data_IF_995555001363
#
_entry.id   IF_995555001363
#
_cell.length_a   1.000
_cell.length_b   1.000
_cell.length_c   1.000
_cell.angle_alpha   90.00
_cell.angle_beta   90.00
_cell.angle_gamma   90.00
#
_symmetry.space_group_name_H-M   'P 1'
#
loop_
_entity.id
_entity.type
_entity.pdbx_description
1 polymer ?
#
# COMPACT_ATOMS: atom_id res chain seq x y z
N UNK A 1 41.52 18.33 49.49
CA UNK A 1 40.59 18.83 48.63
C UNK A 1 40.32 17.77 47.31
N UNK A 2 39.85 17.15 47.38
CA UNK A 2 39.72 16.21 46.20
C UNK A 2 38.51 16.64 45.77
N UNK A 3 38.93 17.03 44.01
CA UNK A 3 38.25 16.71 42.68
C UNK A 3 37.51 15.93 42.21
N UNK A 4 36.20 15.57 42.34
CA UNK A 4 35.36 14.71 41.98
C UNK A 4 35.33 15.15 40.87
N UNK A 5 35.86 14.63 39.59
CA UNK A 5 35.61 14.60 38.01
C UNK A 5 34.61 13.86 37.99
N UNK A 6 33.48 13.91 36.97
CA UNK A 6 32.15 13.62 36.90
C UNK A 6 32.81 13.54 35.51
N UNK A 7 32.73 12.48 35.31
CA UNK A 7 32.51 11.55 33.87
C UNK A 7 30.90 11.87 32.92
N UNK A 8 31.31 12.35 32.68
CA UNK A 8 29.74 12.66 31.29
C UNK A 8 29.44 11.56 30.40
N UNK A 9 29.16 10.27 30.75
CA UNK A 9 28.91 9.61 29.63
C UNK A 9 28.27 10.20 28.42
N UNK A 10 28.01 10.93 27.21
CA UNK A 10 27.49 10.97 26.07
C UNK A 10 26.85 9.57 25.49
N UNK A 11 25.81 9.47 26.19
CA UNK A 11 25.34 8.53 25.30
C UNK A 11 24.82 9.15 23.81
N UNK A 12 25.55 8.48 22.52
CA UNK A 12 25.22 8.56 21.21
C UNK A 12 24.56 7.78 21.06
N UNK A 13 22.55 8.06 21.06
CA UNK A 13 22.00 7.33 20.24
C UNK A 13 22.04 7.56 18.51
N UNK A 14 22.87 6.53 18.05
CA UNK A 14 23.27 6.62 16.40
C UNK A 14 21.83 6.41 16.13
N UNK A 15 21.33 7.43 15.87
CA UNK A 15 19.71 7.16 14.72
C UNK A 15 20.11 6.57 13.52
N UNK A 16 19.90 5.16 13.25
CA UNK A 16 20.58 4.26 12.39
C UNK A 16 19.23 4.74 10.93
N UNK A 17 19.04 6.05 10.32
CA UNK A 17 18.11 6.14 9.36
C UNK A 17 18.55 4.75 8.52
N UNK A 18 17.69 3.67 8.42
CA UNK A 18 17.81 2.72 7.89
C UNK A 18 17.33 3.27 6.12
N UNK A 19 18.08 2.96 5.41
CA UNK A 19 18.13 2.98 3.80
C UNK A 19 17.06 2.23 3.66
N UNK A 20 16.80 2.23 2.19
CA UNK A 20 16.25 1.03 1.11
C UNK A 20 16.99 -0.08 0.84
N UNK A 21 16.88 -1.51 0.97
CA UNK A 21 17.71 -2.45 0.57
C UNK A 21 18.34 -2.30 -0.77
N UNK A 22 19.68 -2.62 -0.71
CA UNK A 22 20.49 -2.87 -1.90
C UNK A 22 19.86 -3.86 -2.49
N UNK A 23 20.07 -3.96 -3.88
CA UNK A 23 19.39 -5.45 -4.52
C UNK A 23 20.11 -6.45 -4.27
N UNK A 24 21.53 -6.70 -4.17
CA UNK A 24 21.93 -7.51 -3.26
C UNK A 24 21.11 -8.49 -2.18
N UNK A 25 21.01 -7.34 -1.29
CA UNK A 25 19.72 -8.41 0.25
C UNK A 25 18.62 -8.64 -0.65
N UNK A 26 18.17 -8.35 -1.87
CA UNK A 26 16.21 -8.45 -1.77
C UNK A 26 16.60 -10.14 -2.72
N UNK A 27 18.28 -10.34 -3.04
CA UNK A 27 18.46 -11.99 -3.33
C UNK A 27 17.71 -13.17 -2.75
N UNK A 28 17.76 -13.43 -1.60
CA UNK A 28 17.39 -13.99 -0.88
C UNK A 28 15.67 -14.35 -0.59
N UNK A 29 15.50 -13.10 -0.62
CA UNK A 29 13.77 -12.79 -0.41
C UNK A 29 13.13 -12.87 -1.89
N UNK A 30 13.90 -12.85 -3.14
CA UNK A 30 13.23 -13.17 -4.29
C UNK A 30 13.26 -14.59 -4.23
N UNK A 31 13.92 -15.64 -3.84
CA UNK A 31 13.75 -16.91 -4.05
C UNK A 31 12.19 -17.59 -3.41
N UNK A 32 11.47 -16.67 -2.61
CA UNK A 32 9.96 -16.93 -2.34
C UNK A 32 9.43 -16.27 -2.88
N UNK A 33 9.66 -15.46 -3.97
CA UNK A 33 8.78 -14.77 -5.09
C UNK A 33 8.72 -16.01 -5.98
N UNK A 34 6.89 -15.83 -7.21
CA UNK A 34 7.09 -16.69 -7.77
C UNK A 34 6.22 -15.97 -9.03
N UNK A 35 6.11 -16.60 -10.15
CA UNK A 35 5.25 -16.34 -11.22
C UNK A 35 4.35 -16.92 -11.19
N UNK A 36 3.12 -16.22 -11.28
CA UNK A 36 1.94 -16.42 -11.42
C UNK A 36 1.13 -17.15 -12.69
N UNK A 37 0.92 -18.44 -13.89
CA UNK A 37 1.02 -18.43 -15.22
C UNK A 37 -0.10 -19.05 -14.86
N UNK A 38 -1.66 -18.31 -15.93
CA UNK A 38 -2.65 -18.73 -16.11
C UNK A 38 -2.77 -18.84 -17.44
N UNK A 39 -3.97 -20.30 -18.05
CA UNK A 39 -4.40 -20.37 -19.21
C UNK A 39 -5.68 -20.36 -19.09
N UNK A 40 -6.58 -19.05 -19.92
CA UNK A 40 -8.15 -18.91 -20.33
C UNK A 40 -8.69 -20.32 -21.44
N UNK A 41 -9.98 -20.51 -21.17
CA UNK A 41 -10.35 -21.06 -21.92
C UNK A 41 -10.40 -20.78 -23.69
N UNK A 42 -9.80 -20.14 -24.05
CA UNK A 42 -9.54 -19.47 -25.19
C UNK A 42 -8.29 -19.46 -25.92
N UNK A 43 -7.38 -20.44 -24.72
CA UNK A 43 -5.79 -20.31 -25.08
C UNK A 43 -5.03 -18.84 -25.01
N UNK A 44 -5.84 -17.63 -24.04
CA UNK A 44 -4.63 -16.80 -23.68
C UNK A 44 -4.25 -16.77 -22.35
N UNK A 45 -3.22 -16.34 -22.21
CA UNK A 45 -2.44 -17.04 -20.79
C UNK A 45 -2.41 -15.32 -20.22
N UNK A 46 -2.94 -15.26 -19.17
CA UNK A 46 -1.92 -14.40 -18.08
C UNK A 46 -1.66 -14.71 -17.05
N UNK A 47 -0.59 -13.70 -16.24
CA UNK A 47 0.20 -13.38 -15.67
C UNK A 47 0.03 -12.92 -14.31
N UNK A 48 0.93 -13.06 -13.47
CA UNK A 48 0.44 -12.55 -11.72
C UNK A 48 1.49 -13.17 -11.48
N UNK A 49 1.53 -12.54 -9.87
CA UNK A 49 2.65 -12.45 -9.02
C UNK A 49 2.22 -13.55 -7.60
N UNK A 50 3.25 -14.25 -7.37
CA UNK A 50 2.75 -14.79 -5.61
C UNK A 50 3.98 -14.76 -4.72
N UNK A 51 3.81 -14.82 -3.61
CA UNK A 51 4.61 -15.44 -2.10
C UNK A 51 4.39 -16.58 -1.87
N UNK A 52 5.39 -16.81 -1.54
CA UNK A 52 5.18 -17.94 -0.46
C UNK A 52 5.25 -17.90 0.92
N UNK A 53 4.22 -17.99 1.67
CA UNK A 53 3.91 -17.34 2.88
C UNK A 53 4.13 -18.19 3.93
N UNK A 54 3.99 -19.62 3.70
CA UNK A 54 4.37 -20.98 4.40
C UNK A 54 4.89 -22.25 3.78
N UNK A 55 5.38 -22.89 4.17
CA UNK A 55 5.67 -24.46 3.41
C UNK A 55 4.13 -24.56 2.26
N UNK A 56 4.69 -24.93 0.80
CA UNK A 56 3.66 -25.76 0.51
C UNK A 56 2.68 -24.74 0.25
N UNK A 57 2.36 -23.04 0.37
CA UNK A 57 1.48 -22.12 0.21
C UNK A 57 1.76 -21.00 -0.55
N UNK A 58 1.19 -20.34 -1.42
CA UNK A 58 1.74 -19.00 -2.01
C UNK A 58 0.18 -18.55 -2.38
N UNK A 59 0.83 -17.15 -1.24
CA UNK A 59 -0.33 -16.26 -1.60
C UNK A 59 -0.58 -15.55 -2.82
N UNK A 60 -1.55 -15.20 -3.60
CA UNK A 60 -1.67 -14.78 -4.94
C UNK A 60 -2.93 -13.47 -4.89
N UNK A 61 -3.48 -12.69 -5.80
CA UNK A 61 -5.04 -12.13 -5.81
C UNK A 61 -5.74 -13.17 -6.75
N UNK A 62 -6.37 -13.46 -6.40
CA UNK A 62 -7.74 -14.28 -7.36
C UNK A 62 -7.98 -13.99 -8.43
N UNK A 63 -8.05 -12.28 -8.50
CA UNK A 63 -8.82 -12.11 -10.29
C UNK A 63 -7.24 -12.25 -10.70
N UNK A 64 -6.57 -12.56 -10.74
CA UNK A 64 -5.41 -13.36 -11.54
C UNK A 64 -5.75 -14.23 -12.58
N UNK A 65 -6.91 -15.20 -11.90
CA UNK A 65 -6.94 -16.88 -12.58
C UNK A 65 -8.51 -16.71 -12.35
N UNK A 66 -9.17 -15.73 -12.46
CA UNK A 66 -10.73 -16.22 -11.87
C UNK A 66 -11.00 -16.30 -13.44
N UNK A 67 -12.03 -17.51 -13.42
CA UNK A 67 -12.47 -18.18 -14.40
C UNK A 67 -11.73 -18.97 -15.68
N UNK A 68 -10.68 -18.84 -15.47
CA UNK A 68 -9.15 -19.37 -16.14
C UNK A 68 -9.81 -21.19 -16.05
N UNK A 69 -8.97 -22.09 -16.83
CA UNK A 69 -8.75 -23.40 -17.56
C UNK A 69 -7.85 -23.60 -16.12
N UNK A 70 -6.68 -22.92 -15.69
CA UNK A 70 -6.05 -23.40 -14.57
C UNK A 70 -5.00 -22.33 -14.61
N UNK A 71 -4.37 -22.93 -13.30
CA UNK A 71 -3.53 -21.63 -12.92
C UNK A 71 -2.09 -22.91 -12.51
N UNK A 72 -1.16 -22.50 -12.82
CA UNK A 72 0.63 -23.10 -12.53
C UNK A 72 1.09 -21.60 -11.75
N UNK A 73 2.16 -22.03 -10.70
CA UNK A 73 3.66 -20.82 -10.43
C UNK A 73 4.72 -21.56 -11.03
N UNK A 74 5.39 -20.73 -11.44
CA UNK A 74 6.77 -21.06 -12.05
C UNK A 74 7.85 -20.29 -11.22
N UNK A 75 8.86 -21.25 -10.88
CA UNK A 75 10.14 -20.79 -10.45
C UNK A 75 11.16 -21.35 -11.19
N UNK A 76 12.28 -19.79 -11.28
CA UNK A 76 13.54 -21.02 -11.84
C UNK A 76 13.25 -21.86 -13.27
N UNK A 77 12.27 -21.89 -13.98
CA UNK A 77 11.31 -22.57 -14.79
C UNK A 77 10.66 -23.53 -14.71
N UNK A 78 10.80 -24.15 -13.51
CA UNK A 78 10.68 -24.94 -13.07
C UNK A 78 8.90 -24.90 -12.36
N UNK A 79 8.06 -25.54 -13.00
CA UNK A 79 6.36 -25.55 -13.06
C UNK A 79 5.94 -26.05 -11.70
N UNK A 80 4.70 -25.77 -10.98
CA UNK A 80 4.59 -26.30 -10.00
C UNK A 80 2.88 -26.31 -10.29
N UNK A 81 2.26 -27.01 -10.04
CA UNK A 81 0.55 -27.09 -10.22
C UNK A 81 0.10 -26.99 -8.74
N UNK A 82 -0.89 -26.31 -8.15
CA UNK A 82 -1.47 -26.51 -6.49
C UNK A 82 -2.34 -27.43 -6.90
N UNK A 83 -2.55 -28.42 -5.92
CA UNK A 83 -3.64 -29.33 -5.70
C UNK A 83 -5.16 -28.60 -4.54
N UNK A 84 -4.67 -27.18 -4.59
CA UNK A 84 -6.19 -26.93 -3.82
C UNK A 84 -5.92 -25.38 -4.07
N UNK A 85 -7.07 -24.66 -3.74
CA UNK A 85 -7.40 -23.27 -3.47
C UNK A 85 -8.27 -22.54 -2.56
N UNK A 86 -7.42 -21.75 -1.45
CA UNK A 86 -8.30 -21.13 -0.70
C UNK A 86 -8.70 -20.02 -1.33
N UNK A 87 -10.16 -19.63 -1.58
CA UNK A 87 -10.35 -18.39 -2.30
C UNK A 87 -11.43 -17.44 -1.45
N UNK A 88 -11.06 -16.17 -1.19
CA UNK A 88 -12.29 -14.97 -1.04
C UNK A 88 -11.97 -13.97 -1.90
N UNK A 89 -12.94 -14.39 -3.22
CA UNK A 89 -13.40 -13.75 -4.25
C UNK A 89 -13.51 -12.13 -3.95
N UNK A 90 -14.37 -11.78 -3.17
CA UNK A 90 -14.61 -10.51 -2.57
C UNK A 90 -13.62 -9.47 -1.99
N UNK A 91 -12.64 -10.31 -1.69
CA UNK A 91 -11.41 -9.54 -0.68
C UNK A 91 -10.50 -9.55 -2.02
N UNK A 92 -10.48 -10.31 -2.74
CA UNK A 92 -9.70 -10.64 -3.94
C UNK A 92 -8.20 -11.51 -3.61
N UNK A 93 -8.40 -11.95 -2.36
CA UNK A 93 -7.17 -12.93 -1.83
C UNK A 93 -7.63 -14.21 -1.97
N UNK A 94 -6.40 -15.07 -2.75
CA UNK A 94 -6.42 -16.04 -2.96
C UNK A 94 -4.64 -16.89 -2.11
N UNK A 95 -5.29 -18.17 -1.56
CA UNK A 95 -4.00 -18.92 -1.30
C UNK A 95 -4.04 -20.40 -2.10
N UNK A 96 -2.85 -20.66 -2.99
CA UNK A 96 -2.52 -21.95 -3.96
C UNK A 96 -1.59 -22.96 -2.73
N UNK A 97 -2.21 -23.95 -2.87
CA UNK A 97 -1.96 -25.01 -1.58
C UNK A 97 -1.00 -25.66 -2.94
N UNK A 98 0.30 -26.51 -2.75
CA UNK A 98 0.76 -27.62 -3.08
C UNK A 98 1.61 -28.94 -2.79
N UNK A 99 1.95 -29.72 -3.26
CA UNK A 99 2.17 -31.02 -2.62
C UNK A 99 3.84 -30.43 -2.06
N UNK A 100 4.15 -30.61 -2.64
CA UNK A 100 5.90 -29.98 -3.07
C UNK A 100 5.85 -28.64 -3.62
N UNK A 101 6.43 -27.91 -2.98
CA UNK A 101 6.77 -26.37 -3.08
C UNK A 101 8.40 -26.39 -2.58
N UNK A 102 9.69 -26.91 -2.42
CA UNK A 102 10.52 -26.30 -1.60
C UNK A 102 11.13 -25.22 -2.11
N UNK A 103 10.43 -23.92 -1.69
CA UNK A 103 10.69 -22.36 -1.67
C UNK A 103 10.37 -22.10 -0.24
N UNK A 104 11.64 -20.98 -0.29
CA UNK A 104 11.47 -20.18 1.83
C UNK A 104 9.97 -19.64 1.41
N UNK A 105 9.31 -19.58 2.65
CA UNK A 105 8.51 -18.52 3.24
C UNK A 105 9.05 -17.42 3.60
N UNK A 106 8.26 -16.13 3.52
CA UNK A 106 8.71 -14.99 4.31
C UNK A 106 7.67 -14.68 5.50
N UNK A 107 8.47 -14.19 6.42
CA UNK A 107 7.73 -13.74 8.25
C UNK A 107 6.89 -12.75 7.13
N UNK A 108 5.72 -12.58 8.19
CA UNK A 108 4.71 -11.75 8.39
C UNK A 108 4.53 -10.95 9.82
N UNK A 109 4.10 -9.47 9.08
CA UNK A 109 3.64 -8.66 10.01
C UNK A 109 2.24 -8.10 9.56
N UNK A 110 1.50 -7.53 10.58
CA UNK A 110 0.06 -7.00 10.64
C UNK A 110 0.19 -5.75 10.32
N UNK A 111 -0.96 -4.93 9.81
CA UNK A 111 -1.45 -3.84 9.10
C UNK A 111 -0.93 -2.86 10.01
N UNK A 112 -1.86 -3.51 11.18
CA UNK A 112 -2.10 -2.52 12.39
C UNK A 112 -0.46 -2.15 13.28
N UNK A 113 0.91 -2.35 12.27
CA UNK A 113 2.19 -1.98 13.43
C UNK A 113 2.21 -1.21 12.33
N UNK A 114 1.63 -0.44 11.29
CA UNK A 114 2.18 0.23 10.25
C UNK A 114 2.26 1.42 10.48
N UNK A 115 2.81 2.82 10.04
CA UNK A 115 2.34 3.97 10.40
C UNK A 115 2.56 4.94 8.98
N UNK A 116 2.29 6.37 8.85
CA UNK A 116 2.25 6.68 7.31
C UNK A 116 3.53 7.38 7.78
N UNK A 117 4.28 6.93 5.76
CA UNK A 117 5.39 7.53 6.09
C UNK A 117 6.56 6.16 6.26
N UNK A 118 6.06 5.00 6.79
CA UNK A 118 7.00 3.96 7.08
C UNK A 118 7.82 3.68 5.42
N UNK A 119 8.93 3.77 5.60
CA UNK A 119 9.28 3.18 4.63
C UNK A 119 9.20 1.85 3.80
N UNK A 120 8.85 1.00 2.97
CA UNK A 120 8.35 0.08 2.09
C UNK A 120 8.73 -0.09 0.80
N UNK A 121 8.75 -2.08 0.17
CA UNK A 121 9.48 -1.53 -0.98
C UNK A 121 8.32 -3.07 -1.52
N UNK A 122 8.00 -3.08 -2.42
CA UNK A 122 7.34 -3.83 -3.59
C UNK A 122 8.17 -4.49 -4.30
N UNK A 123 8.13 -6.24 -4.01
CA UNK A 123 8.80 -7.02 -5.03
C UNK A 123 7.16 -8.04 -5.96
N UNK A 124 8.01 -7.91 -7.22
CA UNK A 124 6.85 -8.27 -8.02
C UNK A 124 7.55 -8.58 -9.07
N UNK A 125 7.05 -9.51 -10.17
CA UNK A 125 6.96 -9.85 -11.33
C UNK A 125 6.16 -8.75 -12.39
N UNK A 126 6.62 -8.64 -13.40
CA UNK A 126 5.80 -7.59 -14.46
C UNK A 126 5.34 -8.65 -15.92
N UNK A 127 4.84 -8.82 -16.66
CA UNK A 127 4.86 -9.08 -17.64
C UNK A 127 5.87 -9.60 -18.70
N UNK A 128 6.88 -8.72 -18.44
CA UNK A 128 8.07 -8.56 -19.18
C UNK A 128 9.47 -9.31 -18.60
N UNK A 129 9.26 -9.29 -17.31
CA UNK A 129 10.19 -9.72 -16.61
C UNK A 129 11.14 -11.20 -15.86
N UNK A 130 11.45 -11.93 -16.04
CA UNK A 130 11.95 -13.41 -15.42
C UNK A 130 11.90 -13.64 -14.32
N UNK A 131 12.18 -11.77 -13.92
CA UNK A 131 12.87 -11.94 -12.22
C UNK A 131 11.58 -11.01 -11.58
N UNK A 132 11.76 -10.95 -10.36
CA UNK A 132 10.97 -10.32 -9.23
C UNK A 132 11.87 -9.08 -9.51
N UNK A 133 11.05 -7.80 -9.69
CA UNK A 133 11.40 -6.35 -9.18
C UNK A 133 11.48 -5.56 -8.38
N UNK A 134 12.09 -5.01 -7.29
CA UNK A 134 12.04 -4.17 -6.51
C UNK A 134 11.15 -2.63 -7.09
N UNK A 135 10.40 -2.22 -6.43
CA UNK A 135 9.77 -0.78 -6.31
C UNK A 135 9.76 -0.34 -4.88
N UNK A 136 10.59 0.91 -4.66
CA UNK A 136 10.67 1.56 -3.33
C UNK A 136 9.80 2.69 -3.15
N UNK A 137 8.92 2.86 -2.31
CA UNK A 137 7.99 3.30 -1.93
C UNK A 137 7.87 3.49 0.02
N UNK A 138 6.57 4.72 0.16
CA UNK A 138 6.03 5.06 1.48
C UNK A 138 4.54 4.24 2.03
N UNK A 139 4.11 3.77 3.02
CA UNK A 139 3.14 4.07 3.36
C UNK A 139 2.05 5.30 3.08
N UNK A 140 1.29 5.41 2.28
CA UNK A 140 0.62 6.81 2.02
C UNK A 140 -0.75 6.91 2.58
N UNK A 141 -1.24 5.62 3.11
CA UNK A 141 -2.63 5.65 3.89
C UNK A 141 -3.02 4.01 3.98
N UNK A 142 -3.34 4.05 5.37
CA UNK A 142 -3.97 2.74 5.64
C UNK A 142 -5.37 3.33 5.97
N UNK A 143 -6.05 2.52 5.44
CA UNK A 143 -8.21 2.50 5.58
C UNK A 143 -8.68 0.80 5.86
N UNK A 144 -8.96 2.06 6.76
CA UNK A 144 -9.81 0.79 7.87
C UNK A 144 -11.06 -0.08 6.52
N UNK A 145 -10.99 -1.44 7.25
CA UNK A 145 -11.91 -1.77 5.67
C UNK A 145 -12.29 -3.79 6.26
N UNK A 146 -13.46 -3.92 7.03
CA UNK A 146 -13.89 -4.50 7.68
C UNK A 146 -13.37 -4.86 8.86
N UNK A 147 -12.70 -6.10 9.04
CA UNK A 147 -12.03 -6.17 9.75
C UNK A 147 -10.20 -6.02 9.77
N UNK A 148 -9.85 -5.29 8.83
CA UNK A 148 -8.32 -5.03 8.87
C UNK A 148 -7.98 -3.49 8.04
N UNK A 149 -6.81 -3.29 7.94
CA UNK A 149 -6.72 -1.97 6.78
C UNK A 149 -6.01 -2.39 5.39
N UNK A 150 -6.67 -1.82 4.27
CA UNK A 150 -6.31 -1.61 3.04
C UNK A 150 -5.04 -0.58 3.24
N UNK A 151 -3.76 -0.59 2.45
CA UNK A 151 -2.44 -0.18 2.62
C UNK A 151 -2.47 0.73 1.81
N UNK A 152 -2.37 1.80 1.25
CA UNK A 152 -2.07 3.02 0.30
C UNK A 152 -0.19 2.99 0.09
N UNK A 153 -0.07 2.57 -1.01
CA UNK A 153 1.84 3.13 -0.94
C UNK A 153 1.82 3.78 -2.14
N UNK A 154 3.07 4.52 -1.93
CA UNK A 154 3.77 4.98 -2.92
C UNK A 154 4.83 4.06 -4.22
N UNK A 155 5.06 2.83 -3.90
CA UNK A 155 5.86 1.66 -4.46
C UNK A 155 5.29 1.15 -5.37
N UNK A 156 5.56 1.57 -6.24
CA UNK A 156 4.86 1.53 -7.80
C UNK A 156 5.08 0.05 -8.07
N UNK A 157 3.58 -0.27 -8.97
CA UNK A 157 3.54 -1.72 -9.06
C UNK A 157 2.61 -1.83 -10.72
N UNK A 158 2.78 -2.58 -11.40
CA UNK A 158 2.29 -2.23 -13.23
C UNK A 158 1.44 -3.72 -13.35
N UNK A 159 0.97 -3.86 -14.55
CA UNK A 159 0.68 -5.33 -15.16
C UNK A 159 1.63 -6.43 -14.80
N UNK A 160 0.77 -7.51 -14.16
CA UNK A 160 1.48 -8.64 -13.55
C UNK A 160 1.98 -8.90 -12.40
N UNK A 161 2.10 -7.53 -11.71
CA UNK A 161 2.38 -6.83 -10.34
C UNK A 161 1.45 -8.03 -9.33
N UNK A 162 0.12 -8.24 -10.13
CA UNK A 162 -0.79 -8.85 -9.24
C UNK A 162 -0.21 -9.85 -8.11
N UNK A 163 -1.18 -9.90 -7.10
CA UNK A 163 -0.41 -10.89 -6.36
C UNK A 163 0.78 -10.92 -5.25
N UNK A 164 1.46 -10.22 -6.01
CA UNK A 164 3.27 -9.62 -5.82
C UNK A 164 3.26 -9.25 -3.64
N UNK A 165 4.26 -8.99 -3.19
CA UNK A 165 4.64 -8.67 -2.20
C UNK A 165 4.92 -7.49 -1.57
N UNK A 166 4.64 -7.02 -0.67
CA UNK A 166 5.20 -5.64 0.03
C UNK A 166 5.61 -5.78 1.00
N UNK A 167 6.87 -5.30 1.22
CA UNK A 167 7.37 -5.78 2.30
C UNK A 167 7.62 -4.19 2.92
N UNK A 168 8.10 -4.39 4.62
CA UNK A 168 8.63 -3.15 5.08
C UNK A 168 10.71 -3.55 5.24
N UNK A 169 11.23 -2.84 5.58
CA UNK A 169 12.45 -2.56 6.04
C UNK A 169 13.23 -3.71 6.33
N UNK A 170 12.09 -4.64 7.05
CA UNK A 170 12.77 -5.87 7.90
C UNK A 170 12.59 -6.64 7.04
N UNK A 171 12.22 -6.85 6.04
CA UNK A 171 11.88 -7.97 5.07
C UNK A 171 10.61 -8.91 5.50
N UNK A 172 9.49 -8.05 6.38
CA UNK A 172 8.56 -8.71 6.52
C UNK A 172 7.37 -8.53 5.54
N UNK A 173 6.32 -9.00 5.42
CA UNK A 173 5.67 -8.92 4.22
C UNK A 173 4.37 -8.38 4.87
N UNK A 174 4.33 -7.37 4.43
CA UNK A 174 2.81 -6.72 5.66
C UNK A 174 1.81 -6.44 4.30
N UNK A 175 1.78 -6.81 2.78
CA UNK A 175 0.75 -6.65 1.89
C UNK A 175 0.62 -7.25 0.63
N UNK A 176 -0.31 -7.51 0.17
CA UNK A 176 -0.54 -8.41 -1.33
C UNK A 176 -0.61 -7.68 -2.41
N UNK A 177 0.30 -6.99 -3.19
CA UNK A 177 -0.07 -5.95 -3.98
C UNK A 177 -1.36 -6.14 -5.18
N UNK A 178 -2.03 -5.57 -5.09
CA UNK A 178 -3.26 -5.70 -5.96
C UNK A 178 -4.10 -4.92 -6.50
N UNK A 179 -4.17 -3.95 -6.54
CA UNK A 179 -4.73 -3.06 -7.31
C UNK A 179 -4.38 -1.60 -7.38
N UNK A 180 -4.24 -0.84 -8.39
CA UNK A 180 -3.84 0.80 -8.85
C UNK A 180 -5.21 1.41 -9.26
N UNK A 181 -5.34 2.76 -8.54
CA UNK A 181 -6.10 3.54 -9.07
C UNK A 181 -5.98 4.09 -10.76
N UNK A 182 -7.02 4.17 -11.08
CA UNK A 182 -7.02 4.65 -12.60
C UNK A 182 -6.60 5.59 -12.46
N UNK A 183 -5.56 6.71 -13.89
CA UNK A 183 -5.19 7.91 -13.98
C UNK A 183 -4.01 8.13 -13.39
N UNK A 184 -3.22 8.99 -13.83
CA UNK A 184 -1.99 9.62 -14.39
C UNK A 184 -1.61 10.53 -12.92
N UNK A 185 -2.38 11.56 -12.65
CA UNK A 185 -2.20 12.63 -11.89
C UNK A 185 -2.11 12.24 -10.18
N UNK A 186 -3.34 11.09 -9.71
CA UNK A 186 -3.41 10.86 -8.64
C UNK A 186 -3.37 9.55 -8.77
N UNK A 187 -2.41 8.70 -9.02
CA UNK A 187 -1.96 7.15 -8.95
C UNK A 187 -1.72 6.91 -7.43
N UNK A 188 -2.45 6.12 -7.26
CA UNK A 188 -2.62 5.26 -5.92
C UNK A 188 -2.35 3.98 -6.10
N UNK A 189 -1.72 2.91 -4.96
CA UNK A 189 -1.19 1.76 -5.29
C UNK A 189 -1.70 1.01 -3.85
N UNK A 190 -2.64 0.11 -3.74
CA UNK A 190 -2.94 -0.51 -3.14
C UNK A 190 -3.01 -2.15 -2.84
N UNK A 191 -2.64 -2.54 -1.83
CA UNK A 191 -1.67 -4.06 -1.20
C UNK A 191 -3.32 -4.19 -0.16
N UNK A 192 -3.58 -5.17 0.10
CA UNK A 192 -4.47 -6.49 0.75
C UNK A 192 -3.65 -6.47 1.94
N UNK A 193 -4.20 -6.70 3.22
CA UNK A 193 -3.39 -6.60 4.25
C UNK A 193 -3.21 -8.18 4.39
N UNK A 194 -1.89 -8.86 5.34
CA UNK A 194 -1.84 -9.75 5.30
C UNK A 194 -2.31 -11.01 6.72
N UNK A 195 -2.83 -10.32 7.32
CA UNK A 195 -3.91 -10.39 8.69
C UNK A 195 -5.06 -11.72 7.55
N UNK A 196 -5.49 -11.33 6.29
CA UNK A 196 -6.84 -12.36 5.71
C UNK A 196 -6.44 -13.45 5.31
N UNK A 197 -4.78 -13.42 5.15
CA UNK A 197 -4.04 -14.64 4.72
C UNK A 197 -4.68 -16.24 5.74
N UNK A 198 -4.20 -15.58 7.39
CA UNK A 198 -4.98 -16.55 8.30
C UNK A 198 -5.82 -16.59 8.29
N UNK A 199 -7.00 -15.71 7.87
CA UNK A 199 -8.25 -16.21 8.03
C UNK A 199 -9.18 -17.15 6.70
N UNK A 200 -8.38 -16.79 5.97
CA UNK A 200 -8.43 -17.59 4.74
C UNK A 200 -8.08 -18.67 4.24
N UNK A 201 -6.85 -19.01 5.31
CA UNK A 201 -6.42 -20.52 5.34
C UNK A 201 -7.34 -21.19 6.55
N UNK A 202 -8.44 -20.88 7.50
CA UNK A 202 -9.40 -21.16 8.11
C UNK A 202 -10.66 -21.88 7.67
N UNK A 203 -10.74 -21.41 6.03
CA UNK A 203 -11.61 -21.61 5.33
C UNK A 203 -11.38 -23.20 4.75
N UNK A 204 -12.09 -23.85 4.21
CA UNK A 204 -12.34 -25.00 3.30
C UNK A 204 -11.38 -24.76 1.93
N UNK A 205 -10.19 -25.54 1.23
CA UNK A 205 -10.34 -25.27 -0.04
C UNK A 205 -11.31 -25.63 -0.97
N UNK A 206 -10.84 -24.79 -2.53
CA UNK A 206 -11.79 -25.01 -3.15
C UNK A 206 -11.56 -25.87 -4.20
N UNK A 207 -12.34 -26.14 -5.39
CA UNK A 207 -11.68 -27.11 -6.33
C UNK A 207 -11.93 -27.02 -7.28
N UNK A 208 -12.31 -25.51 -8.07
CA UNK A 208 -12.96 -24.85 -8.75
C UNK A 208 -12.15 -23.75 -8.88
N UNK A 209 -12.09 -22.95 -9.75
CA UNK A 209 -11.22 -21.53 -10.07
C UNK A 209 -12.67 -20.68 -10.59
N UNK A 210 -14.25 -20.82 -10.22
CA UNK A 210 -14.47 -20.24 -11.00
C UNK A 210 -15.20 -19.10 -10.07
N UNK A 211 -15.23 -17.37 -10.23
CA UNK A 211 -15.34 -16.50 -9.48
C UNK A 211 -17.30 -16.61 -8.71
N UNK A 212 -17.02 -16.70 -7.38
CA UNK A 212 -18.32 -16.37 -7.33
C UNK A 212 -18.89 -14.71 -6.31
N UNK A 213 -18.02 -13.81 -6.81
CA UNK A 213 -18.17 -12.60 -5.92
C UNK A 213 -17.20 -11.79 -7.04
N UNK A 214 -17.86 -10.49 -7.08
CA UNK A 214 -17.13 -9.24 -7.53
C UNK A 214 -16.18 -8.66 -6.63
N UNK A 215 -14.88 -8.68 -6.85
CA UNK A 215 -13.83 -8.05 -5.93
C UNK A 215 -14.40 -6.92 -5.61
N UNK A 216 -14.09 -6.31 -4.12
CA UNK A 216 -14.96 -5.10 -3.36
C UNK A 216 -14.36 -3.73 -4.43
N UNK A 217 -13.04 -3.54 -4.63
CA UNK A 217 -12.50 -2.56 -5.07
C UNK A 217 -13.20 -2.51 -6.97
N UNK A 218 -13.81 -3.57 -7.84
CA UNK A 218 -14.16 -3.63 -8.83
C UNK A 218 -16.07 -3.24 -8.77
N UNK A 219 -16.32 -3.28 -7.63
CA UNK A 219 -18.30 -2.68 -7.46
C UNK A 219 -18.35 -1.77 -8.08
N UNK A 220 -19.34 -1.54 -8.01
CA UNK A 220 -19.99 0.07 -8.56
C UNK A 220 -19.17 1.14 -7.48
N UNK A 221 -19.49 2.49 -8.03
CA UNK A 221 -18.56 3.82 -6.92
C UNK A 221 -19.36 3.79 -5.59
N UNK A 222 -20.49 3.77 -6.08
CA UNK A 222 -21.52 4.01 -4.73
C UNK A 222 -21.49 2.92 -3.73
N UNK A 223 -20.81 1.29 -4.14
CA UNK A 223 -20.46 0.73 -3.14
C UNK A 223 -19.25 -0.19 -2.95
N UNK A 224 -18.67 1.01 -3.23
CA UNK A 224 -16.70 0.57 -2.72
C UNK A 224 -16.56 1.89 -1.64
N UNK A 225 -15.56 1.28 -0.64
CA UNK A 225 -15.34 2.11 0.27
C UNK A 225 -15.01 3.55 -0.37
N UNK A 226 -14.85 4.49 0.78
CA UNK A 226 -14.83 5.87 0.59
C UNK A 226 -13.54 6.00 -0.05
N UNK A 227 -12.40 5.77 0.39
CA UNK A 227 -11.28 5.95 -0.05
C UNK A 227 -11.10 5.90 -1.77
N UNK A 228 -11.54 4.96 -2.04
CA UNK A 228 -11.99 4.25 -3.48
C UNK A 228 -12.70 5.67 -4.25
N UNK A 229 -13.85 5.93 -3.37
CA UNK A 229 -15.41 6.53 -4.29
C UNK A 229 -14.39 8.05 -4.36
N UNK A 230 -13.73 8.59 -3.56
CA UNK A 230 -13.03 10.20 -4.20
C UNK A 230 -12.41 9.84 -5.28
N UNK A 231 -11.72 8.87 -5.60
CA UNK A 231 -10.68 8.57 -6.64
C UNK A 231 -11.08 9.42 -8.55
N UNK A 232 -12.02 8.75 -8.66
CA UNK A 232 -12.31 9.15 -9.82
C UNK A 232 -12.84 10.65 -10.04
N UNK A 233 -13.97 11.20 -8.85
CA UNK A 233 -14.23 12.25 -8.97
C UNK A 233 -12.73 13.58 -8.89
N UNK A 234 -11.38 12.98 -8.37
CA UNK A 234 -10.19 13.54 -8.11
C UNK A 234 -9.84 13.83 -9.30
N UNK A 235 -9.51 12.65 -10.79
CA UNK A 235 -9.08 12.76 -11.60
C UNK A 235 -9.89 13.50 -12.54
N UNK A 236 -11.28 13.62 -12.15
CA UNK A 236 -12.15 14.96 -13.37
C UNK A 236 -12.36 15.51 -12.84
N UNK A 237 -11.11 16.53 -11.81
CA UNK A 237 -11.15 17.64 -11.21
C UNK A 237 -12.33 17.99 -11.03
N UNK A 238 -13.22 17.15 -10.41
CA UNK A 238 -14.90 17.65 -9.77
C UNK A 238 -15.38 17.61 -7.99
N UNK A 239 -14.23 18.31 -7.62
CA UNK A 239 -14.03 18.68 -6.66
C UNK A 239 -15.32 19.13 -5.67
N UNK A 240 -16.63 19.77 -6.54
CA UNK A 240 -17.85 19.41 -5.15
C UNK A 240 -18.11 18.10 -5.41
N UNK A 241 -17.86 17.30 -5.42
CA UNK A 241 -18.38 15.56 -5.74
C UNK A 241 -17.43 15.25 -4.55
N UNK A 242 -16.23 14.95 -4.92
CA UNK A 242 -14.94 15.02 -3.60
C UNK A 242 -15.06 15.73 -2.33
N UNK A 243 -15.61 17.04 -2.65
CA UNK A 243 -16.50 17.65 -1.09
C UNK A 243 -17.48 16.41 -0.51
N UNK A 244 -18.59 16.53 -1.36
CA UNK A 244 -19.24 15.29 -0.95
C UNK A 244 -19.61 14.19 -0.30
N UNK A 245 -18.74 13.29 -1.01
CA UNK A 245 -18.25 12.21 -0.56
C UNK A 245 -17.30 12.32 0.28
N UNK A 246 -16.17 13.17 0.71
CA UNK A 246 -15.85 13.48 1.80
C UNK A 246 -16.43 14.02 3.27
N UNK A 247 -17.25 14.73 2.99
CA UNK A 247 -18.48 15.18 3.86
C UNK A 247 -18.93 13.81 4.47
N UNK A 248 -19.51 12.83 3.57
CA UNK A 248 -19.97 11.83 4.12
C UNK A 248 -18.75 10.90 4.61
N UNK A 249 -17.90 10.65 4.22
CA UNK A 249 -16.78 10.07 4.94
C UNK A 249 -16.12 10.28 6.34
N UNK A 250 -16.08 12.30 6.69
CA UNK A 250 -15.55 12.53 7.79
C UNK A 250 -17.44 11.83 8.71
N UNK A 251 -18.53 12.29 8.50
CA UNK A 251 -19.32 11.71 9.20
C UNK A 251 -19.66 10.45 9.81
N UNK A 252 -19.16 8.98 8.91
CA UNK A 252 -18.96 7.74 9.37
C UNK A 252 -17.82 7.54 9.78
N UNK A 253 -16.80 8.07 9.49
CA UNK A 253 -15.40 7.82 10.34
C UNK A 253 -14.36 9.18 10.56
N UNK A 254 -14.94 9.55 11.49
CA UNK A 254 -14.53 10.79 12.35
C UNK A 254 -13.24 11.09 12.75
N UNK A 255 -12.32 9.43 12.79
CA UNK A 255 -11.05 9.83 12.66
C UNK A 255 -10.04 9.27 12.02
N UNK A 256 -10.36 9.16 10.75
CA UNK A 256 -9.69 9.17 9.42
C UNK A 256 -9.47 10.14 8.67
N UNK A 257 -7.96 10.17 8.97
CA UNK A 257 -6.95 11.28 8.70
C UNK A 257 -7.70 11.74 7.28
N UNK A 258 -7.35 10.79 6.25
CA UNK A 258 -7.63 10.72 5.17
C UNK A 258 -8.65 11.19 4.82
N UNK A 259 -9.90 11.22 5.43
CA UNK A 259 -11.36 11.68 5.25
C UNK A 259 -11.27 13.42 5.05
N UNK A 260 -10.73 13.94 5.94
CA UNK A 260 -10.49 15.19 6.51
C UNK A 260 -9.37 15.67 5.53
N UNK A 261 -8.46 15.19 5.19
CA UNK A 261 -7.38 15.61 4.02
C UNK A 261 -7.91 15.99 2.56
N UNK A 262 -8.79 14.89 2.28
CA UNK A 262 -10.23 14.88 0.71
C UNK A 262 -10.58 16.11 0.65
N UNK A 263 -11.63 16.29 2.24
CA UNK A 263 -12.02 17.26 2.37
C UNK A 263 -11.63 18.56 1.93
N UNK A 264 -10.29 18.48 2.95
CA UNK A 264 -9.36 20.03 2.99
C UNK A 264 -8.69 20.23 1.50
N UNK A 265 -8.06 19.17 0.67
CA UNK A 265 -7.58 19.18 -0.82
C UNK A 265 -8.77 19.72 -1.39
N UNK A 266 -9.76 19.18 -1.60
CA UNK A 266 -11.21 19.65 -2.32
C UNK A 266 -11.45 21.25 -2.25
N UNK A 267 -11.44 21.70 -0.84
CA UNK A 267 -11.61 23.00 -0.40
C UNK A 267 -10.65 23.90 -1.16
N UNK A 268 -9.20 23.45 -0.50
CA UNK A 268 -7.99 24.46 -1.45
C UNK A 268 -8.14 24.49 -2.92
N UNK A 269 -8.72 23.66 -3.88
CA UNK A 269 -8.84 23.59 -5.22
C UNK A 269 -9.83 24.19 -5.65
N UNK A 270 -10.92 24.47 -5.12
CA UNK A 270 -12.06 25.60 -5.05
C UNK A 270 -11.66 26.58 -4.75
N UNK A 271 -10.33 27.39 -4.15
CA UNK A 271 -10.28 28.31 -3.52
C UNK A 271 -10.59 28.60 -2.06
N UNK A 272 -11.38 27.52 -1.48
CA UNK A 272 -12.01 27.78 -0.17
C UNK A 272 -10.80 28.06 0.50
N UNK A 273 -9.75 28.73 1.04
CA UNK A 273 -8.58 28.46 2.05
C UNK A 273 -8.91 28.57 3.46
N UNK A 274 -9.78 29.09 4.19
CA UNK A 274 -10.24 29.27 5.18
C UNK A 274 -10.73 27.53 5.42
N UNK A 275 -11.12 27.44 5.13
CA UNK A 275 -11.74 25.76 4.89
C UNK A 275 -10.94 24.85 4.79
N UNK A 276 -10.21 24.65 3.88
CA UNK A 276 -9.07 23.79 3.39
C UNK A 276 -8.23 23.57 4.85
N UNK A 277 -7.61 25.06 5.39
CA UNK A 277 -6.74 25.28 6.52
C UNK A 277 -7.71 24.54 7.83
N UNK A 278 -8.55 24.86 7.71
CA UNK A 278 -9.57 23.73 9.01
C UNK A 278 -9.36 22.53 8.81
N UNK A 279 -9.51 21.91 7.57
CA UNK A 279 -9.56 20.54 7.48
C UNK A 279 -8.59 20.00 7.32
N UNK A 280 -7.42 20.17 6.98
CA UNK A 280 -6.28 19.77 6.76
C UNK A 280 -5.09 19.69 8.13
N UNK A 281 -5.67 20.85 8.94
CA UNK A 281 -5.46 20.63 10.06
C UNK A 281 -5.94 20.06 11.18
N UNK A 282 -7.12 19.37 10.86
CA UNK A 282 -7.72 17.97 11.79
C UNK A 282 -7.29 16.80 11.01
N UNK A 283 -6.59 16.95 9.65
CA UNK A 283 -6.26 15.98 9.51
C UNK A 283 -4.55 15.55 10.05
N UNK A 284 -4.09 16.12 9.95
CA UNK A 284 -2.77 16.21 10.45
C UNK A 284 -2.90 16.04 12.62
N UNK A 285 -3.89 16.70 12.99
CA UNK A 285 -4.21 16.53 14.22
C UNK A 285 -4.51 14.50 14.43
N UNK A 286 -5.33 14.24 13.68
CA UNK A 286 -5.56 12.61 14.11
C UNK A 286 -4.42 12.14 13.40
N UNK A 287 -3.43 12.43 12.94
CA UNK A 287 -2.63 11.73 12.14
C UNK A 287 -1.02 12.32 12.15
N UNK A 288 -0.11 12.46 12.96
CA UNK A 288 1.28 13.53 12.95
C UNK A 288 1.67 13.46 12.12
N UNK A 289 2.01 12.16 11.83
CA UNK A 289 2.61 11.83 10.29
C UNK A 289 1.79 11.88 8.82
N UNK A 290 0.64 12.60 8.61
CA UNK A 290 0.60 12.96 7.50
C UNK A 290 0.66 13.81 6.90
N UNK A 291 1.77 13.93 6.51
CA UNK A 291 2.94 14.72 5.64
C UNK A 291 2.13 15.05 4.30
N UNK A 292 1.34 14.87 3.80
CA UNK A 292 0.36 15.51 2.46
C UNK A 292 -0.33 16.88 2.76
N UNK A 293 -1.05 16.26 4.28
CA UNK A 293 -1.72 17.73 4.59
C UNK A 293 -0.61 18.71 5.25
N UNK A 294 0.37 18.60 5.61
CA UNK A 294 1.12 19.28 6.12
C UNK A 294 1.52 20.14 4.81
N UNK A 295 1.83 19.45 3.52
CA UNK A 295 2.52 19.90 1.93
C UNK A 295 1.48 21.19 1.75
N UNK A 296 0.38 20.25 1.63
CA UNK A 296 -0.89 21.21 1.40
C UNK A 296 -1.26 22.62 1.90
N UNK A 297 -0.93 22.66 3.61
CA UNK A 297 -1.36 23.94 4.17
C UNK A 297 0.20 24.83 4.07
N UNK A 298 1.73 24.09 3.98
CA UNK A 298 2.55 25.11 3.57
C UNK A 298 2.45 25.76 2.19
N UNK A 299 1.77 24.95 1.21
CA UNK A 299 1.65 26.00 -0.03
C UNK A 299 0.63 26.88 -0.19
N UNK A 300 -0.89 26.79 0.96
CA UNK A 300 -1.78 27.73 1.52
C UNK A 300 -0.45 28.23 2.28
N UNK A 301 0.19 28.98 2.71
CA UNK A 301 1.00 29.58 3.78
C UNK A 301 1.76 30.67 3.09
N UNK A 302 2.63 29.83 2.09
CA UNK A 302 3.25 30.32 0.94
C UNK A 302 2.18 31.16 -0.05
N UNK A 303 0.96 30.98 -0.21
CA UNK A 303 0.47 31.49 -1.36
C UNK A 303 -0.24 32.90 -0.22
N UNK A 304 -0.71 32.58 0.80
CA UNK A 304 -0.51 33.86 1.62
C UNK A 304 0.26 34.71 2.23
N UNK A 305 1.47 34.57 1.17
CA UNK A 305 2.45 34.95 2.57
C UNK A 305 2.74 35.09 3.77
N UNK A 306 2.05 33.90 4.21
CA UNK A 306 2.85 33.86 5.80
C UNK A 306 3.72 33.10 5.67
N UNK A 307 4.98 33.91 6.02
CA UNK A 307 6.39 33.30 5.65
C UNK A 307 7.07 32.64 7.47
N UNK A 308 6.28 33.03 8.42
CA UNK A 308 6.30 32.25 9.90
C UNK A 308 5.73 31.16 9.75
N UNK A 309 4.30 31.01 9.26
CA UNK A 309 4.14 29.63 9.25
C UNK A 309 4.29 28.56 7.97
N UNK A 310 4.87 29.18 7.58
CA UNK A 310 5.41 28.51 6.23
C UNK A 310 6.82 27.77 7.10
N UNK A 311 7.72 28.62 7.72
CA UNK A 311 8.58 27.98 8.16
C UNK A 311 8.30 26.70 9.42
N UNK A 312 7.26 27.49 9.77
CA UNK A 312 6.95 26.05 10.89
C UNK A 312 6.85 25.06 10.43
N UNK A 313 5.47 25.07 9.30
CA UNK A 313 5.33 23.65 8.69
C UNK A 313 6.58 22.98 7.74
N UNK A 314 7.67 23.61 7.40
CA UNK A 314 8.67 23.08 6.91
C UNK A 314 9.37 22.40 7.96
N UNK A 315 9.56 22.89 8.93
CA UNK A 315 9.93 22.34 10.21
C UNK A 315 9.38 21.17 10.57
N UNK A 316 7.82 20.79 10.28
CA UNK A 316 6.92 19.53 10.99
C UNK A 316 7.63 18.33 9.75
N UNK A 317 7.69 19.25 8.68
CA UNK A 317 7.68 18.16 7.37
C UNK A 317 9.28 17.87 7.43
N UNK A 318 10.23 18.13 7.94
CA UNK A 318 11.83 17.83 8.04
C UNK A 318 12.08 16.89 8.90
N UNK A 319 10.52 16.77 10.51
CA UNK A 319 11.16 16.24 11.41
C UNK A 319 10.07 14.89 10.92
N UNK A 320 9.22 14.47 10.14
CA UNK A 320 8.42 13.19 9.60
C UNK A 320 9.84 12.97 8.39
N UNK A 321 9.71 13.76 7.42
CA UNK A 321 10.55 12.92 6.37
C UNK A 321 11.47 14.42 6.00
N UNK A 322 12.92 14.61 6.36
CA UNK A 322 13.98 15.03 5.58
C UNK A 322 14.20 15.32 4.14
N UNK A 323 14.17 13.95 3.30
CA UNK A 323 14.29 14.39 2.19
C UNK A 323 13.12 14.54 1.15
N UNK A 324 12.04 15.30 1.85
CA UNK A 324 10.64 16.15 1.21
C UNK A 324 11.21 17.45 1.09
N UNK A 325 12.02 17.80 2.15
CA UNK A 325 12.30 18.83 2.15
C UNK A 325 13.09 19.69 0.34
N UNK A 326 13.85 18.65 0.21
CA UNK A 326 14.89 18.78 -1.29
C UNK A 326 13.55 19.15 -2.25
N UNK A 327 12.46 18.18 -2.42
CA UNK A 327 11.49 18.44 -3.32
C UNK A 327 10.56 19.46 -3.37
N UNK A 328 10.05 19.72 -1.77
CA UNK A 328 9.45 20.84 -1.54
C UNK A 328 10.01 22.56 -2.08
N UNK A 329 11.39 22.42 -2.09
CA UNK A 329 12.34 24.02 -1.98
C UNK A 329 12.73 23.58 -3.37
N UNK A 330 12.31 22.95 -4.47
CA UNK A 330 12.50 22.94 -5.81
C UNK A 330 11.85 23.30 -6.64
N UNK A 331 10.24 23.52 -6.24
CA UNK A 331 8.93 23.96 -6.44
C UNK A 331 8.99 25.70 -6.30
#
# INVERSE_FOLDING_TARGET
MIKKIYFLLLFLISLNVQGYPAQSELFGLSESMVHVWVTYGNGVTGTGSGVVIKENHVATDCHVFADSKGVNVVKNFKKYVPIAVFADWKRDLCVLKFDDLPLPAVSMKNSEELDYEDKVFALTYTNDSPIALPSYGKIKGIHPFEDSNIIRTSAAFTVGSSGGALFDLDFNLIGITTFKSPGKRYGNFYCLPVEWIDQLLRKKPQSNLVSDAAPFWSLPDNQKPFFMQVIMPMQKENWSEVVRISKLWTQNEEDNSDAWFYLGFAQKKMNNLDFAKLFLTQAYKLNGNHLDSLKELYEIAKKQDNNEEATRLIKLISDIDSDEISNILKI
#
